data_IF_724552828959
#
_entry.id   IF_724552828959
#
_cell.length_a   1.000
_cell.length_b   1.000
_cell.length_c   1.000
_cell.angle_alpha   90.00
_cell.angle_beta   90.00
_cell.angle_gamma   90.00
#
_symmetry.space_group_name_H-M   'P 1'
#
loop_
_entity.id
_entity.type
_entity.pdbx_description
1 polymer ?
#
# COMPACT_ATOMS: atom_id res chain seq x y z
N UNK A 1 -0.82 10.89 22.67
CA UNK A 1 -1.42 9.60 21.81
C UNK A 1 -0.95 9.74 20.59
N UNK A 2 -0.67 8.28 19.87
CA UNK A 2 0.62 8.20 18.95
C UNK A 2 -0.60 8.44 17.65
N UNK A 3 -0.03 9.06 16.48
CA UNK A 3 -0.49 10.02 15.50
C UNK A 3 -1.06 8.72 14.68
N UNK A 4 -2.29 8.59 13.92
CA UNK A 4 -2.92 7.32 13.44
C UNK A 4 -3.19 8.12 11.93
N UNK A 5 -2.48 7.80 10.97
CA UNK A 5 -2.72 8.14 10.02
C UNK A 5 -3.93 7.93 9.24
N UNK A 6 -4.67 6.96 9.88
CA UNK A 6 -6.16 6.84 9.42
C UNK A 6 -7.26 7.34 9.95
N UNK A 7 -6.66 8.30 11.13
CA UNK A 7 -7.14 9.10 11.90
C UNK A 7 -7.53 10.80 11.42
N UNK A 8 -6.01 10.96 11.09
CA UNK A 8 -5.39 12.12 10.78
C UNK A 8 -6.33 11.94 9.42
N UNK A 9 -6.09 11.42 8.34
CA UNK A 9 -5.98 11.45 6.61
C UNK A 9 -7.39 10.47 6.58
N UNK A 10 -8.60 10.59 7.23
CA UNK A 10 -9.79 10.18 6.99
C UNK A 10 -10.24 10.41 5.37
N UNK A 11 -10.28 11.31 4.84
CA UNK A 11 -10.62 11.90 3.52
C UNK A 11 -9.77 10.49 2.53
N UNK A 12 -8.47 10.08 2.61
CA UNK A 12 -7.62 8.75 2.08
C UNK A 12 -8.11 7.07 2.49
N UNK A 13 -7.49 7.63 4.05
CA UNK A 13 -8.23 5.92 4.56
C UNK A 13 -9.56 5.89 4.76
N UNK A 14 -10.50 6.49 4.93
CA UNK A 14 -11.77 6.25 5.53
C UNK A 14 -12.78 6.25 4.29
N UNK A 15 -12.81 6.39 3.39
CA UNK A 15 -13.82 7.41 1.95
C UNK A 15 -15.35 6.42 2.43
N UNK A 16 -16.16 6.92 1.57
CA UNK A 16 -17.64 6.06 1.58
C UNK A 16 -17.34 5.18 1.17
N UNK A 17 -18.74 4.28 1.12
CA UNK A 17 -19.27 3.24 0.25
C UNK A 17 -19.73 3.92 -1.31
N UNK A 18 -19.46 4.81 -2.07
CA UNK A 18 -19.73 5.44 -2.93
C UNK A 18 -18.94 6.03 -3.40
N UNK A 19 -18.56 6.29 -4.53
CA UNK A 19 -17.08 6.94 -5.61
C UNK A 19 -16.84 8.94 -5.23
N UNK A 20 -15.87 9.22 -4.48
CA UNK A 20 -16.22 10.62 -4.77
C UNK A 20 -14.52 10.97 -5.14
N UNK A 21 -14.28 12.16 -6.04
CA UNK A 21 -12.78 12.37 -6.18
C UNK A 21 -12.07 13.31 -4.96
N UNK A 22 -10.71 13.08 -4.90
CA UNK A 22 -10.00 13.25 -4.20
C UNK A 22 -8.19 13.64 -4.79
N UNK A 23 -8.21 14.80 -4.02
CA UNK A 23 -6.25 15.18 -4.33
C UNK A 23 -5.45 14.15 -3.48
N UNK A 24 -4.91 13.45 -4.10
CA UNK A 24 -3.75 12.83 -2.70
C UNK A 24 -2.81 13.48 -2.95
N UNK A 25 -2.22 14.20 -2.06
CA UNK A 25 -0.64 14.53 -2.13
C UNK A 25 0.20 13.69 -2.41
N UNK A 26 1.18 14.23 -2.53
CA UNK A 26 2.52 13.42 -2.88
C UNK A 26 3.24 12.75 -1.52
N UNK A 27 3.85 11.49 -1.54
CA UNK A 27 3.91 10.93 -0.40
C UNK A 27 5.06 9.80 -0.68
N UNK A 28 6.07 10.08 0.51
CA UNK A 28 6.79 8.37 0.76
C UNK A 28 6.34 7.17 1.08
N UNK A 29 7.10 5.95 0.57
CA UNK A 29 6.83 4.98 1.14
C UNK A 29 7.80 3.99 1.43
N UNK A 30 7.76 2.98 2.10
CA UNK A 30 8.70 1.84 1.86
C UNK A 30 7.90 0.92 1.02
N UNK A 31 8.68 0.32 -0.37
CA UNK A 31 7.81 -0.25 -1.13
C UNK A 31 8.54 -1.54 -1.37
N UNK A 32 8.00 -2.74 -1.84
CA UNK A 32 8.64 -3.87 -2.43
C UNK A 32 7.90 -4.19 -4.14
N UNK A 33 8.72 -4.44 -4.73
CA UNK A 33 7.87 -5.05 -6.21
C UNK A 33 7.95 -6.53 -6.21
N UNK A 34 7.05 -7.35 -6.74
CA UNK A 34 7.22 -8.11 -7.27
C UNK A 34 6.45 -8.60 -8.33
N UNK A 35 5.86 -10.14 -8.44
CA UNK A 35 5.07 -10.73 -9.49
C UNK A 35 4.42 -12.38 -8.88
N UNK A 36 3.40 -12.61 -9.14
CA UNK A 36 2.45 -13.60 -9.40
C UNK A 36 1.41 -13.67 -8.05
N UNK A 37 0.85 -14.85 -8.01
CA UNK A 37 -0.42 -15.36 -7.36
C UNK A 37 0.04 -14.54 -5.35
N UNK A 38 -0.65 -13.61 -4.89
CA UNK A 38 -0.71 -13.07 -3.93
C UNK A 38 -1.46 -13.76 -3.06
N UNK A 39 -1.68 -14.78 -3.18
CA UNK A 39 -2.46 -15.98 -2.57
C UNK A 39 -1.12 -17.43 -2.21
N UNK A 40 -0.68 -17.25 -2.58
CA UNK A 40 0.77 -18.47 -2.74
C UNK A 40 1.33 -18.27 -0.78
N UNK A 41 1.15 -19.96 -0.96
CA UNK A 41 1.95 -19.33 0.81
C UNK A 41 3.03 -19.78 0.79
N UNK A 42 3.99 -18.63 1.51
CA UNK A 42 4.89 -18.68 1.96
C UNK A 42 5.61 -17.65 0.50
N UNK A 43 4.69 -17.35 -1.01
CA UNK A 43 4.86 -16.90 -2.02
C UNK A 43 5.74 -15.51 -1.91
N UNK A 44 6.44 -15.05 -2.98
CA UNK A 44 6.64 -13.89 -3.11
C UNK A 44 6.01 -12.39 -2.24
N UNK A 45 4.67 -12.39 -2.84
CA UNK A 45 3.90 -11.19 -1.59
C UNK A 45 4.38 -11.51 -0.53
N UNK A 46 3.66 -12.38 0.39
CA UNK A 46 3.90 -12.47 1.61
C UNK A 46 5.51 -12.25 1.67
N UNK A 47 6.48 -12.65 0.85
CA UNK A 47 7.66 -12.40 1.66
C UNK A 47 8.12 -10.78 1.51
N UNK A 48 7.52 -10.21 0.45
CA UNK A 48 7.24 -8.73 0.46
C UNK A 48 6.63 -8.19 1.82
N UNK A 49 5.49 -8.51 2.25
CA UNK A 49 4.50 -8.36 3.41
C UNK A 49 5.89 -8.23 4.19
N UNK A 50 6.36 -9.07 4.78
CA UNK A 50 7.23 -9.24 5.73
C UNK A 50 8.75 -8.38 6.01
N UNK A 51 9.40 -8.04 4.88
CA UNK A 51 10.12 -7.13 4.06
C UNK A 51 9.43 -5.82 4.71
N UNK A 52 8.10 -5.23 4.21
CA UNK A 52 7.53 -4.21 4.59
C UNK A 52 7.49 -3.71 6.05
N UNK A 53 7.25 -4.49 6.74
CA UNK A 53 6.70 -5.01 7.79
C UNK A 53 7.94 -4.89 9.02
N UNK A 54 9.20 -5.93 8.57
CA UNK A 54 10.28 -5.64 9.18
C UNK A 54 11.19 -4.35 9.13
N UNK A 55 11.07 -3.29 8.20
CA UNK A 55 11.42 -2.27 7.92
C UNK A 55 10.47 -0.95 8.87
N UNK A 56 9.81 -0.93 8.68
CA UNK A 56 7.96 -0.04 9.09
C UNK A 56 8.41 0.03 10.69
N UNK A 57 8.81 -1.33 11.29
CA UNK A 57 8.55 -1.64 12.78
C UNK A 57 9.91 -0.81 13.20
N UNK A 58 10.90 -1.44 12.07
CA UNK A 58 12.53 -0.71 12.86
C UNK A 58 12.49 0.47 13.03
N UNK A 59 11.84 1.40 11.85
CA UNK A 59 11.64 2.69 11.78
C UNK A 59 11.05 3.33 13.11
N UNK A 60 9.92 3.07 13.03
CA UNK A 60 8.54 3.19 14.50
C UNK A 60 9.47 3.25 15.49
N UNK A 61 10.10 2.10 15.97
CA UNK A 61 11.07 1.56 17.19
C UNK A 61 12.17 2.38 17.03
N UNK A 62 12.94 3.13 16.39
CA UNK A 62 14.03 3.92 16.40
C UNK A 62 14.78 4.60 17.91
N UNK A 63 13.36 5.27 18.33
CA UNK A 63 13.61 5.96 19.56
C UNK A 63 13.90 5.25 20.75
N UNK A 64 13.84 4.12 20.79
CA UNK A 64 14.23 2.78 21.36
C UNK A 64 15.71 2.25 21.33
N UNK A 65 16.86 3.14 20.39
CA UNK A 65 17.60 2.80 19.85
C UNK A 65 18.65 3.78 19.95
N UNK A 66 19.86 3.64 20.27
CA UNK A 66 20.90 5.12 19.66
C UNK A 66 20.74 5.93 18.50
N UNK A 67 20.15 5.29 17.06
CA UNK A 67 19.91 6.13 16.33
C UNK A 67 18.59 7.13 16.65
N UNK A 68 18.69 7.68 16.36
CA UNK A 68 18.04 9.33 16.65
C UNK A 68 17.17 9.56 14.87
N UNK A 69 16.11 9.44 14.91
CA UNK A 69 15.56 10.50 13.22
C UNK A 69 15.13 11.57 14.09
N UNK A 70 15.78 12.71 13.19
CA UNK A 70 15.15 13.91 13.58
C UNK A 70 13.37 14.13 13.70
N UNK A 71 13.08 15.17 13.44
CA UNK A 71 11.68 15.77 14.09
C UNK A 71 10.79 14.06 14.33
N UNK A 72 11.19 13.21 14.71
CA UNK A 72 10.68 12.05 15.54
C UNK A 72 9.34 11.93 16.44
N UNK A 73 7.94 11.71 16.23
CA UNK A 73 6.62 11.25 16.86
C UNK A 73 6.34 10.05 16.85
N UNK A 74 5.51 9.74 17.71
CA UNK A 74 5.39 8.13 18.00
C UNK A 74 4.04 8.29 17.13
N UNK A 75 3.89 7.16 16.27
CA UNK A 75 2.96 6.83 14.95
C UNK A 75 2.66 5.39 15.17
N UNK A 76 1.51 5.07 14.80
CA UNK A 76 0.84 4.19 14.05
C UNK A 76 1.31 3.55 12.85
N UNK A 77 2.12 2.27 12.56
CA UNK A 77 2.52 2.16 11.38
C UNK A 77 1.02 1.99 10.34
N UNK A 78 1.22 3.33 9.04
CA UNK A 78 -0.16 2.93 8.45
C UNK A 78 -0.35 1.45 7.55
N UNK A 79 -1.52 1.34 7.07
CA UNK A 79 -1.78 0.42 6.68
C UNK A 79 -0.59 -0.01 5.30
N UNK A 80 -0.85 -1.27 5.28
CA UNK A 80 -0.35 -1.58 4.03
C UNK A 80 -1.11 -1.74 2.92
N UNK A 81 -0.17 -1.05 1.73
CA UNK A 81 -1.41 -0.42 0.23
C UNK A 81 -0.77 -1.56 -0.87
N UNK A 82 -1.55 -1.36 -2.13
CA UNK A 82 -0.94 -2.10 -3.14
C UNK A 82 -1.35 -1.19 -4.36
N UNK A 83 -0.17 -1.52 -5.46
CA UNK A 83 -0.58 -0.96 -6.70
C UNK A 83 -0.47 -2.34 -7.75
N UNK A 84 -1.51 -2.45 -7.96
CA UNK A 84 -1.96 -3.79 -9.03
C UNK A 84 -1.78 -3.45 -10.83
N UNK A 85 -1.23 -4.14 -11.46
CA UNK A 85 -1.64 -4.45 -12.83
C UNK A 85 -1.25 -5.94 -13.13
N UNK A 86 -1.84 -6.22 -14.88
CA UNK A 86 -1.09 -7.31 -15.34
C UNK A 86 -0.33 -6.77 -16.60
N UNK A 87 0.78 -7.30 -17.40
CA UNK A 87 1.17 -6.70 -18.24
C UNK A 87 0.63 -7.40 -19.81
N UNK A 88 0.45 -6.87 -20.71
CA UNK A 88 -0.15 -7.06 -21.62
C UNK A 88 -1.22 -7.71 -21.89
N UNK A 89 -2.29 -7.22 -21.23
CA UNK A 89 -3.27 -6.94 -21.08
C UNK A 89 -4.23 -6.12 -21.48
N UNK A 90 -5.37 -5.84 -21.93
CA UNK A 90 -6.27 -4.54 -22.45
C UNK A 90 -7.54 -4.92 -21.11
N UNK A 91 -7.62 -5.90 -20.42
CA UNK A 91 -8.63 -5.41 -19.25
C UNK A 91 -7.79 -6.78 -18.07
N UNK A 92 -7.83 -6.29 -17.06
CA UNK A 92 -7.60 -7.06 -15.69
C UNK A 92 -8.13 -8.68 -15.99
N UNK A 93 -7.72 -9.69 -15.91
CA UNK A 93 -7.84 -11.36 -15.93
C UNK A 93 -7.87 -11.44 -14.73
N UNK A 94 -9.01 -11.51 -13.70
CA UNK A 94 -8.96 -11.80 -12.13
C UNK A 94 -8.94 -13.22 -11.87
N UNK A 95 -9.09 -13.90 -12.96
CA UNK A 95 -9.09 -15.48 -12.69
C UNK A 95 -7.29 -15.95 -12.77
N UNK A 96 -6.45 -15.44 -13.42
CA UNK A 96 -5.00 -15.19 -13.66
C UNK A 96 -3.82 -14.74 -12.75
N UNK A 97 -4.88 -15.39 -11.50
CA UNK A 97 -3.44 -14.38 -10.29
C UNK A 97 -1.94 -14.63 -10.28
N UNK A 98 -1.68 -15.45 -11.24
CA UNK A 98 -0.36 -15.43 -11.52
C UNK A 98 0.20 -14.89 -12.57
N UNK A 99 -0.49 -14.29 -13.28
CA UNK A 99 -0.15 -12.97 -14.20
C UNK A 99 0.15 -11.38 -13.35
N UNK A 100 -0.51 -11.32 -11.98
CA UNK A 100 -0.54 -10.13 -11.35
C UNK A 100 0.92 -9.55 -11.07
N UNK A 101 1.47 -8.31 -11.63
CA UNK A 101 2.39 -7.73 -10.78
C UNK A 101 1.87 -6.47 -9.90
N UNK A 102 2.99 -6.22 -8.78
CA UNK A 102 2.42 -5.45 -7.91
C UNK A 102 3.83 -4.77 -7.29
N UNK A 103 3.39 -3.62 -6.76
CA UNK A 103 3.81 -2.47 -6.07
C UNK A 103 3.65 -2.80 -4.36
N UNK A 104 3.73 -3.92 -3.33
CA UNK A 104 3.42 -3.51 -2.41
C UNK A 104 3.93 -2.30 -0.87
N UNK A 105 3.40 -1.54 -0.50
CA UNK A 105 3.58 -0.43 -0.04
C UNK A 105 3.11 -0.06 1.37
N UNK A 106 4.34 0.55 2.23
CA UNK A 106 3.99 1.00 3.63
C UNK A 106 3.89 2.80 3.74
N UNK A 107 3.16 3.76 4.30
CA UNK A 107 3.24 4.97 3.43
C UNK A 107 4.24 5.33 5.38
N UNK A 108 5.41 6.21 4.68
CA UNK A 108 6.18 6.98 5.57
C UNK A 108 5.44 8.61 5.95
N UNK A 109 6.17 8.41 7.61
CA UNK A 109 5.57 9.90 8.12
C UNK A 109 6.71 10.72 7.13
N UNK A 110 6.47 12.13 6.80
CA UNK A 110 7.39 12.99 6.02
C UNK A 110 8.23 13.33 6.99
N UNK A 111 8.79 13.36 8.24
CA UNK A 111 10.02 12.97 8.36
C UNK A 111 11.18 12.60 8.61
N UNK A 112 10.82 10.68 7.89
CA UNK A 112 11.63 9.73 7.41
C UNK A 112 12.19 10.30 6.16
N UNK A 113 13.51 10.25 6.42
CA UNK A 113 14.38 10.59 5.22
C UNK A 113 15.02 9.59 4.46
N UNK A 114 15.37 9.93 3.47
CA UNK A 114 16.34 8.20 2.62
C UNK A 114 17.70 7.99 3.58
N UNK A 115 18.19 8.79 4.76
CA UNK A 115 19.23 8.11 4.82
C UNK A 115 18.79 7.22 6.24
N UNK A 116 17.55 7.36 6.87
CA UNK A 116 16.60 6.71 7.92
C UNK A 116 16.11 5.49 7.53
N UNK A 117 15.93 5.67 6.35
CA UNK A 117 15.36 4.84 6.09
C UNK A 117 16.68 3.37 5.51
N UNK A 118 17.25 3.73 5.13
CA UNK A 118 18.42 3.11 4.77
C UNK A 118 19.34 2.29 5.71
N UNK A 119 19.47 3.33 6.62
CA UNK A 119 19.60 2.56 8.47
C UNK A 119 18.97 1.32 8.45
N UNK A 120 17.16 1.32 8.43
CA UNK A 120 16.45 0.50 9.06
C UNK A 120 16.22 -0.38 7.88
N UNK A 121 16.85 -0.44 6.89
CA UNK A 121 16.72 -1.64 5.81
C UNK A 121 18.33 -2.53 6.45
N UNK A 122 18.89 -1.70 6.85
CA UNK A 122 20.39 -2.61 6.95
C UNK A 122 20.28 -3.49 8.80
N UNK A 123 19.61 -2.06 9.84
CA UNK A 123 18.86 -2.83 10.78
C UNK A 123 18.39 -3.81 10.84
N UNK A 124 17.16 -4.00 10.12
CA UNK A 124 16.13 -4.81 9.94
C UNK A 124 17.15 -6.14 9.26
N UNK A 125 17.83 -5.96 8.57
CA UNK A 125 18.29 -7.20 8.06
C UNK A 125 19.41 -7.97 9.28
N UNK A 126 19.97 -7.47 9.77
CA UNK A 126 20.96 -8.12 10.66
C UNK A 126 19.89 -8.65 11.71
N UNK A 127 18.60 -7.67 12.64
CA UNK A 127 18.18 -8.13 13.97
C UNK A 127 17.42 -9.08 13.42
N UNK A 128 16.88 -9.09 11.97
CA UNK A 128 15.63 -9.94 11.67
C UNK A 128 15.95 -11.44 11.13
N UNK A 129 17.35 -11.83 10.61
CA UNK A 129 18.05 -12.62 9.78
C UNK A 129 16.90 -12.49 8.33
N UNK A 130 16.27 -11.61 8.06
CA UNK A 130 15.76 -11.34 6.64
C UNK A 130 16.10 -10.42 6.23
N UNK A 131 16.63 -11.06 4.67
CA UNK A 131 17.26 -9.96 3.94
C UNK A 131 15.89 -9.03 3.34
N UNK A 132 16.55 -7.65 3.57
CA UNK A 132 15.24 -6.67 3.46
C UNK A 132 16.03 -5.66 1.90
N UNK A 133 16.85 -6.14 1.82
CA UNK A 133 17.59 -5.11 0.03
C UNK A 133 16.13 -4.74 -0.36
N UNK A 134 15.56 -5.67 -0.69
CA UNK A 134 14.55 -5.74 -1.97
C UNK A 134 13.35 -4.20 -1.64
N UNK A 135 13.70 -3.82 -0.59
CA UNK A 135 13.37 -2.82 -0.14
C UNK A 135 13.58 -1.28 -0.95
N UNK A 136 12.78 -0.40 -1.05
CA UNK A 136 12.83 0.78 -2.13
C UNK A 136 12.16 1.77 -1.07
N UNK A 137 12.93 3.22 -0.86
CA UNK A 137 12.33 4.34 -0.63
C UNK A 137 11.57 5.02 -2.29
N UNK A 138 10.61 4.92 -2.12
CA UNK A 138 9.34 4.78 -3.13
C UNK A 138 8.41 6.18 -2.70
N UNK A 139 8.82 7.29 -4.00
CA UNK A 139 7.96 8.61 -3.87
C UNK A 139 7.14 8.20 -4.63
N UNK A 140 5.39 8.87 -4.22
CA UNK A 140 4.48 8.58 -5.16
C UNK A 140 3.82 9.49 -5.26
N UNK A 141 3.59 10.52 -6.53
CA UNK A 141 2.27 11.40 -6.69
C UNK A 141 1.24 11.11 -7.24
N UNK A 142 -0.35 10.98 -6.33
CA UNK A 142 -1.12 10.10 -7.60
C UNK A 142 -1.91 11.41 -7.93
N UNK A 143 -1.51 12.96 -7.03
CA UNK A 143 -2.68 13.81 -7.69
C UNK A 143 -4.30 13.41 -7.56
N UNK A 144 -4.77 13.83 -8.83
CA UNK A 144 -6.49 13.84 -8.60
C UNK A 144 -7.24 12.35 -9.19
N UNK A 145 -7.45 11.76 -8.38
CA UNK A 145 -8.16 10.30 -8.13
C UNK A 145 -9.42 10.47 -8.06
N UNK A 146 -10.35 9.36 -8.35
CA UNK A 146 -11.37 8.58 -7.53
C UNK A 146 -11.10 7.65 -6.67
N UNK A 147 -11.79 7.43 -6.07
CA UNK A 147 -11.91 6.17 -4.95
C UNK A 147 -13.50 6.42 -4.05
N UNK A 148 -13.00 4.86 -3.65
CA UNK A 148 -14.81 4.30 -3.42
C UNK A 148 -14.28 2.97 -2.04
N UNK A 149 -14.79 3.37 -1.00
CA UNK A 149 -14.28 1.80 0.09
C UNK A 149 -15.18 0.39 -0.56
N UNK A 150 -14.48 -0.34 -0.71
CA UNK A 150 -14.91 -1.68 -1.03
C UNK A 150 -15.03 -2.12 0.37
N UNK A 151 -16.83 -3.18 0.25
CA UNK A 151 -16.81 -3.77 1.53
C UNK A 151 -17.05 -5.14 0.88
N UNK A 152 -16.04 -6.48 1.45
CA UNK A 152 -16.51 -7.40 0.60
C UNK A 152 -15.58 -8.23 0.42
N UNK A 153 -15.35 -9.85 0.04
CA UNK A 153 -14.20 -10.36 -0.76
C UNK A 153 -13.85 -9.52 -1.91
N UNK A 154 -12.25 -9.90 -1.61
CA UNK A 154 -12.10 -9.13 -3.00
C UNK A 154 -12.47 -9.94 -4.98
N UNK A 155 -12.73 -11.32 -4.79
CA UNK A 155 -13.80 -11.19 -6.13
C UNK A 155 -14.65 -10.62 -6.43
N UNK A 156 -15.47 -9.90 -5.45
CA UNK A 156 -16.39 -8.77 -6.01
C UNK A 156 -16.11 -7.45 -5.99
N UNK A 157 -14.95 -6.93 -5.97
CA UNK A 157 -14.08 -6.11 -6.29
C UNK A 157 -14.49 -5.41 -7.79
N UNK A 158 -14.44 -6.22 -9.08
CA UNK A 158 -14.55 -5.47 -10.28
C UNK A 158 -15.81 -4.75 -10.44
N UNK A 159 -16.82 -5.07 -9.49
CA UNK A 159 -18.59 -4.80 -9.04
C UNK A 159 -18.26 -3.00 -8.68
N UNK A 160 -17.01 -2.71 -7.77
CA UNK A 160 -17.23 -1.86 -7.32
C UNK A 160 -16.28 -0.80 -7.89
N UNK A 161 -15.20 -1.20 -9.02
CA UNK A 161 -14.28 -0.51 -9.50
C UNK A 161 -15.19 -0.39 -11.13
N UNK A 162 -16.65 -0.76 -11.60
CA UNK A 162 -17.32 -0.30 -12.58
C UNK A 162 -17.95 0.79 -11.85
N UNK A 163 -18.01 0.85 -10.66
CA UNK A 163 -19.31 2.43 -9.90
C UNK A 163 -18.35 3.34 -10.53
N UNK A 164 -16.81 3.02 -10.14
CA UNK A 164 -15.80 4.16 -9.78
C UNK A 164 -16.05 4.62 -11.42
N UNK A 165 -15.63 3.99 -12.73
CA UNK A 165 -15.86 4.23 -14.41
C UNK A 165 -17.12 4.94 -14.57
N UNK A 166 -18.55 4.37 -14.10
CA UNK A 166 -19.63 5.30 -14.30
C UNK A 166 -19.63 6.11 -13.56
N UNK A 167 -19.01 6.60 -11.99
CA UNK A 167 -19.09 7.80 -11.88
C UNK A 167 -17.88 8.98 -12.70
N UNK A 168 -16.91 8.75 -13.32
CA UNK A 168 -16.09 9.68 -13.64
C UNK A 168 -16.66 9.55 -15.40
N UNK A 169 -17.54 8.64 -16.29
CA UNK A 169 -18.02 9.15 -17.05
C UNK A 169 -19.11 9.93 -16.89
N UNK A 170 -20.04 9.70 -15.95
CA UNK A 170 -21.32 10.98 -15.35
C UNK A 170 -20.75 12.65 -15.14
N UNK A 171 -19.81 12.50 -14.87
CA UNK A 171 -19.06 13.76 -14.00
C UNK A 171 -17.65 14.42 -15.10
N UNK A 172 -17.85 13.85 -16.54
CA UNK A 172 -16.83 14.29 -17.60
C UNK A 172 -15.30 13.71 -17.14
N UNK A 173 -15.27 12.76 -15.94
CA UNK A 173 -13.91 12.51 -16.03
C UNK A 173 -13.61 11.14 -17.00
N UNK A 174 -11.77 11.00 -17.00
CA UNK A 174 -11.29 10.15 -17.90
C UNK A 174 -10.50 8.99 -17.36
N UNK A 175 -11.05 7.82 -17.29
CA UNK A 175 -9.98 6.90 -16.13
C UNK A 175 -8.38 7.10 -17.18
N UNK A 176 -7.44 7.30 -16.59
CA UNK A 176 -6.01 7.24 -16.93
C UNK A 176 -5.18 6.64 -16.56
N UNK A 177 -5.81 5.30 -16.14
CA UNK A 177 -5.14 3.92 -15.50
C UNK A 177 -4.46 4.08 -16.62
N UNK A 178 -2.90 3.35 -16.66
CA UNK A 178 -1.94 3.34 -17.77
C UNK A 178 -0.42 2.91 -16.69
N UNK A 179 0.72 2.24 -17.21
CA UNK A 179 1.98 1.70 -17.24
C UNK A 179 2.27 2.88 -16.40
N UNK A 180 2.24 4.05 -15.55
CA UNK A 180 2.58 4.84 -15.06
C UNK A 180 1.88 5.33 -13.84
N UNK A 181 0.42 4.64 -14.07
CA UNK A 181 -0.53 5.54 -12.97
C UNK A 181 -1.22 4.06 -12.78
N UNK A 182 -0.96 3.37 -12.07
CA UNK A 182 -1.63 2.53 -11.70
C UNK A 182 -2.83 1.97 -10.92
N UNK A 183 -3.62 1.17 -10.76
CA UNK A 183 -4.66 0.70 -9.97
C UNK A 183 -4.12 0.62 -8.50
N UNK A 184 -4.22 1.59 -6.97
CA UNK A 184 -4.06 1.35 -6.06
C UNK A 184 -5.39 0.84 -4.69
N UNK A 185 -4.87 0.08 -4.13
CA UNK A 185 -5.75 -0.05 -2.93
C UNK A 185 -5.04 -0.29 -1.83
N UNK A 186 -5.99 0.35 -0.90
CA UNK A 186 -5.40 0.52 0.94
C UNK A 186 -6.20 -0.53 1.24
N UNK A 187 -5.58 -1.48 2.11
CA UNK A 187 -6.14 -2.20 3.00
C UNK A 187 -6.38 -2.29 4.58
N UNK A 188 -7.50 -2.05 4.84
CA UNK A 188 -8.30 -1.68 6.04
C UNK A 188 -8.15 -2.55 6.98
N UNK A 189 -8.22 -3.68 7.39
CA UNK A 189 -8.26 -4.92 7.32
C UNK A 189 -7.07 -5.80 6.97
N UNK A 190 -6.66 -6.51 8.18
CA UNK A 190 -5.34 -7.11 8.38
C UNK A 190 -5.49 -8.58 7.42
N UNK A 191 -5.01 -8.33 6.16
CA UNK A 191 -4.70 -9.47 4.95
C UNK A 191 -4.37 -11.04 5.57
N UNK A 192 -3.33 -11.13 6.67
CA UNK A 192 -2.76 -12.11 7.55
C UNK A 192 -3.93 -12.71 7.83
N UNK A 193 -5.06 -12.21 8.52
CA UNK A 193 -6.43 -12.88 8.88
C UNK A 193 -7.77 -13.15 8.42
N UNK A 194 -7.87 -12.92 7.06
CA UNK A 194 -8.92 -13.34 5.79
C UNK A 194 -9.53 -14.35 5.77
N UNK A 195 -8.72 -15.55 6.12
CA UNK A 195 -9.32 -16.79 6.07
C UNK A 195 -10.49 -16.81 7.22
N UNK A 196 -10.69 -16.28 8.30
CA UNK A 196 -11.44 -16.48 9.37
C UNK A 196 -12.57 -15.40 9.72
N UNK A 197 -12.73 -14.73 8.46
CA UNK A 197 -13.68 -13.23 8.68
C UNK A 197 -15.30 -13.33 7.45
N UNK A 198 -14.80 -14.93 7.53
CA UNK A 198 -16.09 -15.56 6.62
C UNK A 198 -17.60 -16.17 7.00
N UNK A 199 -17.58 -15.54 8.47
CA UNK A 199 -18.56 -16.46 9.24
C UNK A 199 -19.46 -14.75 9.82
#
# INVERSE_FOLDING_TARGET
MAFDFKKEYKEFYMPKNKPEIVNVPKANYIAVRGKGNPNEEGGAYQQAISVLYAVAYTLKMSYKTDYKIEGFFEYVVPPLEGFWWQDDVESVDYTNKSAFSWISVIRLPDFISKADFDWAVETATKKKKLDCSSAEYLTIDEGLCVQIMHIGSFDNEPATVALMDTYLEQNGYVNDINKDRLHHEIYMSCLLYTSDAAD
#
